data_IF_825138551399
#
_entry.id   IF_825138551399
#
_cell.length_a   1.000
_cell.length_b   1.000
_cell.length_c   1.000
_cell.angle_alpha   90.00
_cell.angle_beta   90.00
_cell.angle_gamma   90.00
#
_symmetry.space_group_name_H-M   'P 1'
#
loop_
_entity.id
_entity.type
_entity.pdbx_description
1 polymer ?
#
# COMPACT_ATOMS: atom_id res chain seq x y z
N UNK A 1 -17.02 22.41 34.35
CA UNK A 1 -16.37 21.19 33.40
C UNK A 1 -15.55 21.14 32.58
N UNK A 2 -14.58 21.53 32.33
CA UNK A 2 -13.17 22.07 32.17
C UNK A 2 -13.01 21.41 31.01
N UNK A 3 -12.71 22.25 29.60
CA UNK A 3 -12.07 22.05 28.44
C UNK A 3 -11.04 20.73 28.70
N UNK A 4 -10.58 20.12 27.85
CA UNK A 4 -9.36 19.43 27.78
C UNK A 4 -8.00 20.30 27.47
N UNK A 5 -7.65 20.84 28.32
CA UNK A 5 -6.16 21.05 28.21
C UNK A 5 -5.34 20.62 28.42
N UNK A 6 -5.00 19.20 27.55
CA UNK A 6 -4.42 18.73 27.35
C UNK A 6 -4.09 17.26 26.94
N UNK A 7 -5.19 17.34 26.12
CA UNK A 7 -5.14 15.97 25.10
C UNK A 7 -4.41 16.11 23.48
N UNK A 8 -3.65 15.46 23.39
CA UNK A 8 -2.81 15.13 21.99
C UNK A 8 -3.39 14.49 21.35
N UNK A 9 -4.67 14.93 20.78
CA UNK A 9 -5.45 13.93 20.08
C UNK A 9 -4.81 13.85 18.50
N UNK A 10 -3.80 14.24 18.18
CA UNK A 10 -2.98 13.62 16.89
C UNK A 10 -1.96 12.50 17.35
N UNK A 11 -2.35 11.04 16.75
CA UNK A 11 -2.43 9.57 16.86
C UNK A 11 -0.34 10.30 16.39
N UNK A 12 0.70 8.75 17.23
CA UNK A 12 2.05 8.86 17.02
C UNK A 12 1.92 8.84 15.08
N UNK A 13 3.15 9.22 14.57
CA UNK A 13 2.91 9.05 13.45
C UNK A 13 3.58 7.25 13.26
N UNK A 14 3.44 6.71 11.66
CA UNK A 14 3.54 5.46 11.97
C UNK A 14 5.32 5.47 11.66
N UNK A 15 5.83 4.44 11.88
CA UNK A 15 7.43 4.15 12.28
C UNK A 15 7.32 3.94 10.52
N UNK A 16 8.36 4.53 10.03
CA UNK A 16 8.68 4.49 8.46
C UNK A 16 9.67 3.37 8.40
N UNK A 17 9.16 2.58 7.33
CA UNK A 17 10.04 1.21 6.54
C UNK A 17 11.57 1.71 6.36
N UNK A 18 12.49 1.12 7.14
CA UNK A 18 13.89 0.86 6.81
C UNK A 18 13.71 0.53 4.53
N UNK A 19 14.55 1.70 4.50
CA UNK A 19 15.04 1.62 3.06
C UNK A 19 15.55 0.18 2.72
N UNK A 20 16.14 -0.08 1.25
CA UNK A 20 16.58 -1.13 0.69
C UNK A 20 17.91 -0.78 1.12
N UNK A 21 18.81 0.11 1.33
CA UNK A 21 19.76 0.53 1.65
C UNK A 21 20.28 0.99 3.13
N UNK A 22 19.80 0.64 4.02
CA UNK A 22 19.64 0.10 5.51
C UNK A 22 19.44 -0.65 6.07
N UNK A 23 19.08 -1.74 4.73
CA UNK A 23 19.35 -3.08 4.61
C UNK A 23 20.65 -3.79 4.55
N UNK A 24 21.29 -3.55 5.53
CA UNK A 24 22.79 -4.90 5.38
C UNK A 24 23.15 -5.87 4.66
N UNK A 25 21.71 -6.30 3.61
CA UNK A 25 22.47 -7.35 3.37
C UNK A 25 22.88 -8.83 2.98
N UNK A 26 24.25 -8.68 4.16
CA UNK A 26 25.46 -9.16 4.40
C UNK A 26 24.67 -10.21 5.64
N UNK A 27 23.85 -10.01 6.17
CA UNK A 27 23.90 -10.79 8.02
C UNK A 27 24.05 -10.06 8.87
N UNK A 28 23.85 -8.89 8.87
CA UNK A 28 24.02 -8.09 10.54
C UNK A 28 23.75 -8.60 11.64
N UNK A 29 24.37 -8.37 12.56
CA UNK A 29 24.26 -8.96 14.42
C UNK A 29 22.86 -8.31 14.27
N UNK A 30 22.08 -7.55 14.33
CA UNK A 30 20.73 -6.88 14.45
C UNK A 30 20.05 -7.07 13.06
N UNK A 31 18.91 -7.71 12.74
CA UNK A 31 18.20 -7.35 11.60
C UNK A 31 17.30 -5.79 11.49
N UNK A 32 17.57 -4.74 10.74
CA UNK A 32 16.70 -3.56 10.82
C UNK A 32 14.81 -3.70 10.95
N UNK A 33 14.62 -4.96 9.99
CA UNK A 33 13.47 -5.22 9.60
C UNK A 33 12.59 -6.09 11.67
N UNK A 34 13.55 -6.46 12.34
CA UNK A 34 13.18 -7.06 13.26
C UNK A 34 12.87 -5.72 14.08
N UNK A 35 13.86 -5.03 14.25
CA UNK A 35 13.76 -3.35 15.13
C UNK A 35 12.38 -2.79 14.85
N UNK A 36 11.91 -2.80 13.00
CA UNK A 36 10.37 -2.21 12.87
C UNK A 36 9.98 -3.06 13.15
N UNK A 37 9.73 -4.13 12.98
CA UNK A 37 8.60 -4.90 13.16
C UNK A 37 8.50 -4.75 14.66
N UNK A 38 9.27 -4.74 15.45
CA UNK A 38 8.94 -4.38 17.37
C UNK A 38 7.89 -3.18 17.31
N UNK A 39 8.79 -2.03 16.99
CA UNK A 39 8.41 -0.69 16.49
C UNK A 39 6.80 -0.79 16.17
N UNK A 40 6.95 -0.93 14.99
CA UNK A 40 5.34 -1.32 14.45
C UNK A 40 4.10 -2.16 15.66
N UNK A 41 5.22 -3.47 16.12
CA UNK A 41 3.51 -4.21 17.12
C UNK A 41 3.75 -2.96 18.38
N UNK A 42 4.31 -2.24 18.91
CA UNK A 42 4.25 -1.40 19.80
C UNK A 42 3.43 -0.07 19.29
N UNK A 43 3.55 0.06 18.12
CA UNK A 43 2.36 1.26 17.32
C UNK A 43 1.06 0.88 16.90
N UNK A 44 0.72 -0.52 16.51
CA UNK A 44 -0.37 -1.19 16.90
C UNK A 44 -0.95 -1.53 18.30
N UNK A 45 0.04 -1.69 19.17
CA UNK A 45 -0.99 -1.46 20.26
C UNK A 45 -1.39 -0.48 20.89
N UNK A 46 -0.76 0.28 20.30
CA UNK A 46 -1.01 2.04 21.13
C UNK A 46 -2.17 2.42 20.33
N UNK A 47 -2.20 2.44 19.09
CA UNK A 47 -3.58 2.64 18.20
C UNK A 47 -4.54 2.10 18.69
N UNK A 48 -4.43 1.01 19.28
CA UNK A 48 -5.68 -0.09 19.42
C UNK A 48 -6.34 0.22 21.13
N UNK A 49 -5.29 0.84 21.98
CA UNK A 49 -5.90 1.26 22.60
C UNK A 49 -6.10 3.08 23.29
N UNK A 50 -5.90 3.79 21.90
CA UNK A 50 -6.29 5.17 21.97
C UNK A 50 -7.15 5.49 21.26
N UNK A 51 -6.75 5.06 20.19
CA UNK A 51 -7.53 5.06 18.75
C UNK A 51 -7.96 3.89 18.20
N UNK A 52 -9.45 3.56 18.77
CA UNK A 52 -10.14 2.32 18.12
C UNK A 52 -11.02 2.95 16.95
N UNK A 53 -10.97 2.11 16.18
CA UNK A 53 -11.39 2.27 14.73
C UNK A 53 -10.85 3.00 13.54
N UNK A 54 -9.51 3.63 13.93
CA UNK A 54 -9.11 4.25 12.93
C UNK A 54 -8.21 2.73 12.36
N UNK A 55 -8.30 2.12 10.81
CA UNK A 55 -7.75 1.40 10.26
C UNK A 55 -6.19 1.85 9.89
N UNK A 56 -5.83 0.66 10.26
CA UNK A 56 -4.34 0.70 10.41
C UNK A 56 -3.56 0.48 8.91
N UNK A 57 -2.61 1.55 8.28
CA UNK A 57 -2.46 1.09 7.41
C UNK A 57 -1.42 -0.61 6.66
N UNK A 58 -1.80 -1.73 6.42
CA UNK A 58 -0.93 -2.20 6.18
C UNK A 58 -0.58 -2.35 4.10
N UNK A 59 0.94 -1.38 4.94
CA UNK A 59 1.57 -1.03 3.61
C UNK A 59 1.57 -2.03 2.30
N UNK A 60 1.79 -3.42 2.31
CA UNK A 60 1.82 -4.10 1.42
C UNK A 60 0.47 -4.87 0.49
N UNK A 61 -0.83 -4.28 1.11
CA UNK A 61 -1.87 -4.92 0.53
C UNK A 61 -2.59 -4.04 -0.88
N UNK A 62 -1.87 -2.81 -0.10
CA UNK A 62 -2.73 -1.56 -0.80
C UNK A 62 -1.49 -1.69 -2.47
N UNK A 63 -0.29 -1.86 -1.95
CA UNK A 63 0.83 -1.85 -3.19
C UNK A 63 0.23 -3.03 -4.22
N UNK A 64 -0.15 -4.04 -3.31
CA UNK A 64 -0.74 -5.46 -4.20
C UNK A 64 -2.30 -5.71 -4.99
N UNK A 65 -3.04 -3.88 -4.64
CA UNK A 65 -4.04 -4.28 -5.49
C UNK A 65 -3.67 -2.48 -6.03
N UNK A 66 -3.54 -2.19 -6.13
CA UNK A 66 -2.93 -1.50 -7.24
C UNK A 66 -2.41 -1.77 -8.34
N UNK A 67 -1.21 -2.89 -7.59
CA UNK A 67 -0.63 -3.37 -9.21
C UNK A 67 -1.94 -4.07 -9.92
N UNK A 68 -2.58 -5.28 -9.66
CA UNK A 68 -4.07 -5.89 -10.36
C UNK A 68 -4.55 -5.23 -10.74
N UNK A 69 -5.35 -3.68 -10.01
CA UNK A 69 -6.31 -2.73 -10.58
C UNK A 69 -5.41 -2.22 -12.05
N UNK A 70 -4.02 -1.73 -12.60
CA UNK A 70 -3.83 -1.79 -13.19
C UNK A 70 -3.17 -2.66 -14.40
N UNK A 71 -3.08 -3.97 -13.82
CA UNK A 71 -3.22 -4.41 -14.73
C UNK A 71 -4.29 -5.22 -15.40
N UNK A 72 -5.19 -5.22 -14.57
CA UNK A 72 -6.86 -5.42 -15.37
C UNK A 72 -7.25 -4.29 -16.53
N UNK A 73 -6.69 -2.74 -15.87
CA UNK A 73 -6.96 -1.55 -16.92
C UNK A 73 -6.46 -1.76 -18.08
N UNK A 74 -4.52 -2.31 -18.07
CA UNK A 74 -4.10 -2.77 -19.48
C UNK A 74 -4.76 -3.38 -20.37
N UNK A 75 -5.49 -4.25 -19.46
CA UNK A 75 -6.10 -5.51 -20.38
C UNK A 75 -7.79 -5.01 -21.01
N UNK A 76 -8.06 -4.66 -20.25
CA UNK A 76 -9.32 -3.51 -20.77
C UNK A 76 -8.85 -2.63 -22.04
N UNK A 77 -7.63 -1.96 -21.97
CA UNK A 77 -7.21 -1.07 -23.07
C UNK A 77 -7.47 -2.13 -24.16
N UNK A 78 -6.73 -2.88 -24.45
CA UNK A 78 -5.72 -4.14 -25.43
C UNK A 78 -7.33 -4.67 -26.01
N UNK A 79 -8.62 -5.22 -25.23
CA UNK A 79 -9.98 -5.88 -25.54
C UNK A 79 -10.43 -4.85 -26.16
N UNK A 80 -10.57 -3.40 -26.29
CA UNK A 80 -11.15 -2.87 -27.30
C UNK A 80 -10.09 -1.89 -28.11
N UNK A 81 -9.12 -1.94 -28.04
CA UNK A 81 -8.14 -1.60 -29.59
C UNK A 81 -8.28 -3.90 -30.11
N UNK A 82 -8.49 -4.43 -29.90
CA UNK A 82 -8.80 -5.97 -30.60
C UNK A 82 -10.04 -5.71 -31.29
N UNK A 83 -10.76 -5.49 -31.17
CA UNK A 83 -12.22 -5.44 -31.16
C UNK A 83 -12.37 -4.10 -32.66
N UNK A 84 -11.29 -2.87 -32.10
CA UNK A 84 -11.25 -1.94 -33.39
C UNK A 84 -10.76 -2.95 -34.80
N UNK A 85 -9.55 -3.15 -34.06
CA UNK A 85 -8.83 -3.57 -35.15
C UNK A 85 -9.67 -5.16 -36.27
N UNK A 86 -10.25 -5.54 -35.46
CA UNK A 86 -11.30 -6.96 -36.04
C UNK A 86 -12.38 -6.14 -37.28
N UNK A 87 -12.93 -5.78 -36.59
CA UNK A 87 -14.15 -4.44 -37.48
C UNK A 87 -13.20 -3.62 -38.60
N UNK A 88 -11.87 -3.01 -38.64
CA UNK A 88 -11.37 -3.16 -39.83
C UNK A 88 -11.02 -3.51 -40.63
N UNK A 89 -10.50 -5.46 -39.99
CA UNK A 89 -10.26 -6.35 -41.15
C UNK A 89 -11.22 -6.78 -42.00
N UNK A 90 -12.55 -6.81 -41.29
CA UNK A 90 -13.63 -7.01 -42.02
C UNK A 90 -14.18 -6.05 -42.66
N UNK A 91 -14.32 -4.70 -42.75
CA UNK A 91 -14.42 -3.75 -43.09
C UNK A 91 -13.70 -3.75 -44.79
N UNK A 92 -12.58 -4.14 -44.59
CA UNK A 92 -11.57 -4.29 -45.54
C UNK A 92 -11.75 -5.81 -46.69
N UNK A 93 -12.33 -6.69 -45.82
CA UNK A 93 -12.68 -8.20 -46.65
C UNK A 93 -13.85 -7.92 -47.65
N UNK A 94 -14.86 -6.72 -47.25
CA UNK A 94 -15.79 -6.59 -47.76
C UNK A 94 -15.82 -5.55 -49.09
N UNK A 95 -14.93 -5.03 -49.19
CA UNK A 95 -14.46 -4.14 -50.76
C UNK A 95 -13.31 -5.41 -51.71
#
# INVERSE_FOLDING_TARGET
MEACNGCSCKPPACPKAPGPDDCCQKGCKVCVWDIYRDKMNAYRAYMQQHHPGVPLPDVEEQQQQQMMDASMDAFERLERQLLQQQQQRQQLQQQ
#
